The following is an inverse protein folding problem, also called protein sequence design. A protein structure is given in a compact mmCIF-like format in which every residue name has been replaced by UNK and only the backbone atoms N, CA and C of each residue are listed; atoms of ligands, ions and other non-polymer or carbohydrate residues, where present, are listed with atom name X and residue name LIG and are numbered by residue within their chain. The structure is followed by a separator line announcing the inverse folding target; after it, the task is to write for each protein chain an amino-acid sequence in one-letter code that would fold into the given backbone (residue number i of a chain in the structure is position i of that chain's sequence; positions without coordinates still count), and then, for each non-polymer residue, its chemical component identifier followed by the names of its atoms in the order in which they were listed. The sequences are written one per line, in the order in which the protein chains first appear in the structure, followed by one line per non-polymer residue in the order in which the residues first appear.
data_IF_486078234094
#
_entry.id   IF_486078234094
#
_cell.length_a   1.000
_cell.length_b   1.000
_cell.length_c   1.000
_cell.angle_alpha   90.00
_cell.angle_beta   90.00
_cell.angle_gamma   90.00
#
_symmetry.space_group_name_H-M   'P 1'
#
loop_
_entity.id
_entity.type
_entity.pdbx_description
1 polymer ?
#
# COMPACT_ATOMS: atom_id res chain seq x y z
N UNK A 1 29.52 -40.90 30.86
CA UNK A 1 30.12 -40.27 31.67
C UNK A 1 29.41 -38.91 32.07
N UNK A 2 29.62 -39.17 33.95
CA UNK A 2 29.01 -38.03 34.22
C UNK A 2 28.65 -36.61 33.90
N UNK A 3 27.10 -35.91 34.61
CA UNK A 3 26.79 -34.23 35.06
C UNK A 3 27.63 -33.76 35.99
N UNK A 4 28.02 -32.59 36.54
CA UNK A 4 26.85 -31.38 36.46
C UNK A 4 26.89 -30.33 36.47
N UNK A 5 25.69 -29.59 35.81
CA UNK A 5 25.06 -28.22 36.86
C UNK A 5 25.81 -27.60 38.16
N UNK A 6 25.57 -26.42 37.37
CA UNK A 6 25.84 -25.25 38.61
C UNK A 6 24.66 -24.14 38.54
N UNK A 7 23.88 -23.53 38.97
CA UNK A 7 22.81 -22.91 38.99
C UNK A 7 23.42 -21.71 40.31
N UNK A 8 22.96 -20.10 39.90
CA UNK A 8 23.69 -19.31 40.35
C UNK A 8 23.11 -18.12 39.66
N UNK A 9 22.08 -17.20 40.50
CA UNK A 9 21.56 -16.43 42.01
C UNK A 9 20.46 -15.70 41.19
N UNK A 10 19.21 -16.26 41.90
CA UNK A 10 18.23 -14.85 42.12
C UNK A 10 18.75 -13.96 43.39
N UNK A 11 18.50 -12.92 42.76
CA UNK A 11 18.41 -11.71 44.01
C UNK A 11 16.98 -11.15 44.08
N UNK A 12 16.09 -10.97 45.07
CA UNK A 12 15.13 -9.87 44.69
C UNK A 12 15.46 -8.53 45.73
N UNK A 13 14.68 -8.00 45.03
CA UNK A 13 14.15 -6.49 45.45
C UNK A 13 14.49 -5.77 46.61
N UNK A 14 14.90 -4.91 46.78
CA UNK A 14 14.25 -3.48 47.59
C UNK A 14 12.83 -2.25 46.67
N UNK A 15 11.86 -1.86 46.32
CA UNK A 15 11.08 -1.14 46.70
C UNK A 15 12.21 0.57 47.76
N UNK A 16 12.15 1.58 46.79
CA UNK A 16 11.83 2.82 46.98
C UNK A 16 11.03 4.20 46.48
N UNK A 17 10.15 4.39 47.31
CA UNK A 17 9.46 5.48 46.86
C UNK A 17 9.35 6.33 48.47
N UNK A 18 9.14 7.33 48.65
CA UNK A 18 8.74 8.71 47.87
C UNK A 18 9.22 9.90 48.91
N UNK A 19 8.98 11.05 47.91
CA UNK A 19 9.05 12.32 48.89
C UNK A 19 8.24 13.76 47.71
N UNK A 20 7.48 14.07 48.32
CA UNK A 20 6.82 15.73 47.64
C UNK A 20 7.57 16.23 47.31
N UNK A 21 7.23 17.52 46.48
CA UNK A 21 7.56 18.67 46.68
C UNK A 21 6.05 19.59 45.99
N UNK A 22 5.31 20.46 46.68
CA UNK A 22 3.83 21.38 46.01
C UNK A 22 4.93 22.55 46.03
N UNK A 23 4.18 22.85 44.99
CA UNK A 23 4.13 24.86 45.03
C UNK A 23 2.90 25.41 43.87
N UNK A 24 1.86 25.84 44.80
CA UNK A 24 0.83 26.27 44.69
C UNK A 24 1.36 28.23 43.61
N UNK A 25 0.27 28.67 43.03
CA UNK A 25 0.69 29.93 42.62
C UNK A 25 -0.98 30.31 41.62
N UNK A 26 -1.79 30.93 42.43
CA UNK A 26 -3.21 31.31 41.76
C UNK A 26 -3.07 32.84 40.85
N UNK A 27 -4.05 33.22 40.00
CA UNK A 27 -4.13 34.55 39.69
C UNK A 27 -5.04 34.53 39.15
N UNK A 28 -6.00 34.79 38.37
CA UNK A 28 -7.05 35.87 38.37
C UNK A 28 -7.43 36.95 37.58
N UNK A 29 -7.69 37.41 36.57
CA UNK A 29 -8.97 37.39 35.92
C UNK A 29 -9.19 38.34 34.37
N UNK A 30 -10.27 38.50 34.08
CA UNK A 30 -11.27 39.57 33.64
C UNK A 30 -11.89 38.91 31.95
N UNK A 31 -13.11 38.92 32.38
CA UNK A 31 -14.24 39.15 31.68
C UNK A 31 -14.06 39.89 30.53
N UNK A 32 -14.88 39.96 29.06
CA UNK A 32 -16.22 39.62 28.70
C UNK A 32 -16.70 39.44 27.56
N UNK A 33 -17.68 39.10 26.98
CA UNK A 33 -17.61 39.07 25.18
C UNK A 33 -18.66 40.25 24.61
N UNK A 34 -18.46 39.81 22.98
CA UNK A 34 -19.25 40.45 22.74
C UNK A 34 -19.62 39.73 21.01
N UNK A 35 -21.30 39.87 21.00
CA UNK A 35 -21.59 38.60 19.70
C UNK A 35 -21.08 39.72 18.42
N UNK A 36 -21.57 38.96 17.16
CA UNK A 36 -21.50 39.81 15.96
C UNK A 36 -22.30 38.73 14.77
N UNK A 37 -23.64 38.26 14.70
CA UNK A 37 -24.17 37.77 13.06
C UNK A 37 -24.36 38.92 12.46
N UNK A 38 -23.88 38.54 11.49
CA UNK A 38 -24.54 39.08 10.45
C UNK A 38 -24.67 38.05 8.97
N UNK A 39 -26.03 37.71 8.00
CA UNK A 39 -26.04 37.10 7.44
C UNK A 39 -26.79 37.61 6.09
N UNK A 40 -26.64 37.14 4.89
CA UNK A 40 -27.21 37.73 3.72
C UNK A 40 -26.48 38.61 3.07
N UNK A 41 -26.36 38.63 1.27
CA UNK A 41 -27.22 38.01 0.55
C UNK A 41 -26.05 38.47 -1.02
N UNK A 42 -26.26 37.29 -2.19
CA UNK A 42 -25.39 37.01 -3.18
C UNK A 42 -26.36 38.42 -4.08
N UNK A 43 -25.43 39.15 -4.73
CA UNK A 43 -25.74 39.91 -6.08
C UNK A 43 -25.62 39.17 -7.30
N UNK A 44 -26.78 38.49 -8.44
CA UNK A 44 -27.11 38.27 -9.29
C UNK A 44 -26.84 39.37 -10.35
N UNK A 45 -25.92 39.31 -11.60
CA UNK A 45 -26.54 40.55 -12.77
C UNK A 45 -26.89 39.83 -13.81
N UNK A 46 -28.07 40.67 -13.96
CA UNK A 46 -28.77 39.65 -15.53
C UNK A 46 -28.39 40.93 -16.39
N UNK A 47 -28.52 40.22 -17.51
CA UNK A 47 -29.08 40.92 -18.73
C UNK A 47 -28.30 41.21 -20.01
N UNK A 48 -28.66 41.38 -21.22
CA UNK A 48 -29.71 40.47 -22.48
C UNK A 48 -29.44 39.93 -23.03
N UNK A 49 -30.27 39.09 -23.75
CA UNK A 49 -30.34 38.73 -24.93
C UNK A 49 -30.78 39.40 -26.19
N UNK A 50 -29.71 39.24 -27.38
CA UNK A 50 -30.35 39.75 -28.52
C UNK A 50 -29.87 39.19 -29.84
N UNK A 51 -31.59 38.71 -30.92
CA UNK A 51 -32.08 38.92 -31.95
C UNK A 51 -31.44 37.82 -32.63
N UNK A 52 -32.16 36.76 -33.21
CA UNK A 52 -32.42 35.59 -33.97
C UNK A 52 -32.44 36.45 -35.34
N UNK A 53 -31.69 36.40 -36.60
CA UNK A 53 -31.88 36.85 -37.79
C UNK A 53 -32.17 35.76 -38.92
N UNK A 54 -33.07 35.06 -39.36
CA UNK A 54 -33.27 34.45 -40.33
C UNK A 54 -32.84 35.42 -41.56
N UNK A 55 -31.84 34.64 -42.43
CA UNK A 55 -31.85 34.83 -43.87
C UNK A 55 -31.48 33.35 -44.97
N UNK A 56 -32.35 33.65 -45.37
CA UNK A 56 -32.49 32.40 -46.17
C UNK A 56 -32.22 33.03 -48.00
N UNK A 57 -31.18 32.76 -48.42
CA UNK A 57 -30.94 32.44 -49.88
C UNK A 57 -30.62 31.78 -50.59
N UNK A 58 -31.05 31.19 -51.40
CA UNK A 58 -30.68 30.07 -52.71
C UNK A 58 -29.44 30.17 -53.36
N UNK A 59 -29.13 29.07 -53.69
CA UNK A 59 -28.40 28.91 -55.00
C UNK A 59 -26.75 29.19 -55.08
N UNK A 60 -25.91 27.68 -55.06
CA UNK A 60 -25.11 27.17 -56.38
C UNK A 60 -24.89 25.98 -55.73
N UNK A 61 -25.59 24.55 -56.40
CA UNK A 61 -24.32 23.44 -57.01
C UNK A 61 -23.11 24.10 -57.49
N UNK A 62 -21.98 23.57 -56.33
CA UNK A 62 -20.55 23.20 -56.88
C UNK A 62 -20.81 21.44 -56.63
N UNK A 63 -20.66 20.82 -56.86
CA UNK A 63 -20.19 19.07 -57.28
C UNK A 63 -18.45 19.26 -56.47
N UNK A 64 -18.29 19.52 -55.37
CA UNK A 64 -16.76 18.99 -55.35
C UNK A 64 -16.94 17.91 -54.88
N UNK A 65 -16.30 16.99 -55.86
CA UNK A 65 -16.17 15.47 -55.48
C UNK A 65 -14.75 15.35 -54.37
N UNK A 66 -15.33 15.72 -53.33
CA UNK A 66 -14.36 15.33 -52.29
C UNK A 66 -14.01 13.95 -52.15
N UNK A 67 -12.79 13.35 -52.92
CA UNK A 67 -12.16 12.42 -52.52
C UNK A 67 -11.88 12.25 -51.31
N UNK A 68 -12.85 11.22 -50.01
CA UNK A 68 -12.10 11.28 -48.71
C UNK A 68 -11.14 10.61 -48.63
N UNK A 69 -9.89 11.87 -48.28
CA UNK A 69 -8.40 11.11 -48.12
C UNK A 69 -8.65 10.11 -46.98
N UNK A 70 -7.75 8.76 -47.68
CA UNK A 70 -7.81 7.57 -46.90
C UNK A 70 -7.24 7.61 -45.26
N UNK A 71 -6.37 9.04 -45.65
CA UNK A 71 -5.52 9.06 -44.54
C UNK A 71 -6.35 9.59 -42.70
N UNK A 72 -7.48 10.37 -43.35
CA UNK A 72 -8.30 10.87 -42.24
C UNK A 72 -9.35 9.93 -41.04
N UNK A 73 -8.77 8.53 -41.44
CA UNK A 73 -9.59 7.61 -40.60
C UNK A 73 -8.82 6.35 -40.10
N UNK A 74 -7.60 6.60 -39.85
CA UNK A 74 -6.40 6.05 -39.46
C UNK A 74 -7.56 6.40 -37.18
N UNK A 75 -7.97 6.12 -36.64
CA UNK A 75 -8.37 5.84 -35.03
C UNK A 75 -6.70 6.27 -34.71
N UNK A 76 -6.77 7.19 -34.12
CA UNK A 76 -5.31 7.59 -33.18
C UNK A 76 -5.01 6.82 -32.44
N UNK A 77 -3.85 5.94 -33.03
CA UNK A 77 -3.01 4.66 -32.50
C UNK A 77 -2.76 4.82 -30.50
N UNK A 78 -4.10 4.26 -30.13
CA UNK A 78 -3.77 3.39 -28.98
C UNK A 78 -2.39 3.19 -28.86
N UNK A 79 -1.76 4.07 -27.84
CA UNK A 79 -0.42 3.05 -27.44
C UNK A 79 -0.18 1.56 -27.69
N UNK A 80 0.05 1.29 -28.57
CA UNK A 80 0.41 -0.17 -29.07
C UNK A 80 0.90 -1.43 -27.55
N UNK A 81 1.46 -0.44 -26.80
CA UNK A 81 2.09 -0.54 -25.18
C UNK A 81 0.66 -1.13 -24.39
N UNK A 82 -0.71 -0.75 -24.87
CA UNK A 82 -1.75 -1.07 -24.03
C UNK A 82 -3.19 -1.64 -24.92
N UNK A 83 -3.26 -3.57 -24.28
CA UNK A 83 -4.26 -3.94 -24.67
C UNK A 83 -5.78 -3.87 -24.09
N UNK A 84 -6.67 -3.35 -24.32
CA UNK A 84 -8.08 -3.06 -23.58
C UNK A 84 -8.77 -4.44 -23.24
N UNK A 85 -8.66 -5.33 -24.27
CA UNK A 85 -9.27 -6.97 -24.29
C UNK A 85 -8.86 -7.40 -23.85
N UNK A 86 -7.70 -7.57 -23.42
CA UNK A 86 -6.49 -8.68 -22.33
C UNK A 86 -7.25 -8.24 -21.02
N UNK A 87 -7.18 -9.16 -19.99
CA UNK A 87 -7.27 -8.95 -18.99
C UNK A 87 -6.36 -7.86 -18.01
N UNK A 88 -6.84 -6.94 -16.96
CA UNK A 88 -5.43 -6.55 -16.04
C UNK A 88 -4.31 -7.58 -15.45
N UNK A 89 -3.07 -7.28 -15.97
CA UNK A 89 -1.97 -7.97 -15.33
C UNK A 89 -1.16 -8.66 -16.83
N UNK A 90 -2.28 -8.55 -17.62
CA UNK A 90 -1.29 -8.87 -19.25
C UNK A 90 -1.58 -8.17 -20.01
N UNK A 91 -2.51 -6.68 -20.14
CA UNK A 91 -3.00 -5.78 -20.74
C UNK A 91 -2.12 -5.14 -21.28
N UNK A 92 -0.59 -5.27 -20.58
CA UNK A 92 0.99 -4.26 -21.38
C UNK A 92 1.63 -5.08 -22.11
N UNK A 93 2.34 -4.16 -23.60
CA UNK A 93 2.98 -4.80 -24.46
C UNK A 93 4.40 -4.20 -23.85
N UNK A 94 5.64 -4.59 -23.81
CA UNK A 94 6.69 -4.18 -23.92
C UNK A 94 7.93 -5.19 -24.43
N UNK A 95 8.77 -4.32 -24.97
CA UNK A 95 10.02 -5.06 -25.65
C UNK A 95 10.41 -6.23 -24.08
N UNK A 96 10.93 -7.35 -24.60
CA UNK A 96 11.45 -8.72 -23.99
C UNK A 96 12.11 -8.01 -22.89
N UNK A 97 13.04 -6.99 -22.76
CA UNK A 97 14.28 -6.96 -22.05
C UNK A 97 13.45 -5.97 -20.75
N UNK A 98 12.87 -5.03 -21.11
CA UNK A 98 12.20 -4.21 -20.24
C UNK A 98 11.76 -4.91 -18.73
N UNK A 99 11.04 -5.79 -18.89
CA UNK A 99 10.93 -6.10 -17.36
C UNK A 99 11.93 -6.51 -16.55
N UNK A 100 13.08 -6.83 -17.09
CA UNK A 100 14.35 -7.63 -16.87
C UNK A 100 14.74 -6.47 -15.69
N UNK A 101 15.57 -5.56 -16.80
CA UNK A 101 15.63 -3.71 -16.14
C UNK A 101 15.00 -3.54 -15.22
N UNK A 102 13.61 -3.18 -15.11
CA UNK A 102 12.60 -2.53 -14.28
C UNK A 102 12.87 -3.58 -13.21
N UNK A 103 13.01 -5.14 -13.06
CA UNK A 103 12.97 -5.98 -12.57
C UNK A 103 14.40 -5.43 -11.24
N UNK A 104 15.44 -5.39 -11.79
CA UNK A 104 17.01 -5.06 -11.27
C UNK A 104 17.15 -4.21 -10.62
N UNK A 105 16.32 -2.87 -11.51
CA UNK A 105 16.63 -1.26 -10.60
C UNK A 105 15.08 -1.00 -9.87
N UNK A 106 13.79 -2.02 -9.39
CA UNK A 106 13.28 -1.44 -8.43
C UNK A 106 13.58 -2.68 -7.51
N UNK A 107 14.82 -3.70 -7.52
CA UNK A 107 15.22 -4.10 -6.68
C UNK A 107 16.59 -3.68 -5.84
N UNK A 108 17.06 -3.15 -6.74
CA UNK A 108 18.42 -2.38 -6.20
C UNK A 108 17.68 -1.12 -5.31
N UNK A 109 16.82 -0.37 -6.20
CA UNK A 109 16.17 0.90 -5.18
C UNK A 109 15.13 0.20 -3.77
N UNK A 110 14.78 -0.56 -3.63
CA UNK A 110 14.30 -1.19 -2.64
C UNK A 110 15.35 -1.42 -1.71
N UNK A 111 16.42 -1.99 -2.03
CA UNK A 111 17.39 -2.10 -0.98
C UNK A 111 18.39 -0.79 -0.82
N UNK A 112 18.47 -0.31 -1.65
CA UNK A 112 19.89 0.89 -1.49
C UNK A 112 18.77 2.12 -1.38
N UNK A 113 17.20 2.28 -1.03
CA UNK A 113 16.68 3.20 -0.32
C UNK A 113 16.66 2.90 0.94
N UNK A 114 16.60 1.77 1.38
CA UNK A 114 16.17 1.38 2.71
C UNK A 114 17.70 1.32 3.28
N UNK A 115 19.39 1.09 2.55
CA UNK A 115 20.29 1.17 3.24
C UNK A 115 20.59 2.54 3.34
N UNK A 116 19.85 3.30 2.14
CA UNK A 116 20.29 4.90 2.29
C UNK A 116 20.04 5.51 3.57
N UNK A 117 18.05 5.25 4.11
CA UNK A 117 17.38 5.97 4.84
C UNK A 117 17.60 5.50 6.40
N UNK A 118 17.76 4.14 6.17
CA UNK A 118 18.28 3.48 7.65
C UNK A 118 19.66 4.05 8.14
N UNK A 119 20.90 4.18 7.13
CA UNK A 119 21.83 4.36 7.25
C UNK A 119 21.55 6.26 8.08
N UNK A 120 20.52 7.02 7.52
CA UNK A 120 20.37 8.15 7.75
C UNK A 120 19.79 8.47 9.15
N UNK A 121 18.82 7.36 9.68
CA UNK A 121 18.27 7.25 10.83
C UNK A 121 18.91 6.94 11.97
N UNK A 122 20.16 5.69 11.46
CA UNK A 122 21.14 5.35 12.58
C UNK A 122 22.46 6.04 12.95
N UNK A 123 22.59 7.14 11.84
CA UNK A 123 23.27 8.50 12.33
C UNK A 123 22.38 9.49 13.40
N UNK A 124 21.55 9.69 13.27
CA UNK A 124 20.93 10.15 14.40
C UNK A 124 20.57 9.79 15.32
N UNK A 125 19.81 8.54 15.67
CA UNK A 125 19.67 7.22 16.41
C UNK A 125 21.16 7.42 17.72
N UNK A 126 22.13 6.86 17.05
CA UNK A 126 23.27 6.70 17.82
C UNK A 126 24.67 7.77 17.72
N UNK A 127 24.28 8.56 16.83
CA UNK A 127 25.37 9.50 16.35
C UNK A 127 24.65 10.37 17.40
N UNK A 128 23.60 11.21 17.30
CA UNK A 128 22.57 12.59 18.14
C UNK A 128 21.95 12.21 19.33
N UNK A 129 21.53 10.77 19.22
CA UNK A 129 20.91 10.39 20.74
C UNK A 129 21.52 9.73 21.53
N UNK A 130 22.89 9.12 21.06
CA UNK A 130 23.76 8.04 21.88
C UNK A 130 22.83 7.27 22.43
N UNK A 131 21.67 6.88 21.34
CA UNK A 131 21.23 5.44 21.61
C UNK A 131 22.35 3.87 21.48
N UNK A 132 22.48 3.00 22.24
CA UNK A 132 23.04 2.04 21.52
C UNK A 132 22.98 1.15 20.46
N UNK A 133 23.77 1.07 19.41
CA UNK A 133 24.07 0.12 18.01
C UNK A 133 23.35 -0.97 18.09
N UNK A 134 23.74 -1.34 19.55
CA UNK A 134 23.58 -2.73 19.92
C UNK A 134 21.67 -3.20 19.85
N UNK A 135 20.73 -2.27 20.42
CA UNK A 135 19.35 -2.01 20.44
C UNK A 135 19.02 -2.11 19.18
N UNK A 136 18.45 -3.27 18.89
CA UNK A 136 17.92 -3.65 17.24
C UNK A 136 16.35 -3.43 16.89
N UNK A 137 15.53 -2.23 17.47
CA UNK A 137 14.13 -2.85 17.57
C UNK A 137 14.28 -1.30 16.59
N UNK A 138 12.51 -1.45 15.85
CA UNK A 138 12.22 -0.49 14.85
C UNK A 138 11.17 0.45 15.88
N UNK A 139 12.33 1.32 16.46
CA UNK A 139 11.89 2.33 16.80
C UNK A 139 11.27 3.82 15.58
N UNK A 140 10.53 4.62 16.07
CA UNK A 140 9.71 5.45 15.35
C UNK A 140 10.62 6.13 13.82
N UNK A 141 12.04 6.37 14.25
CA UNK A 141 12.46 6.87 13.22
C UNK A 141 13.10 6.05 12.13
N UNK A 142 14.10 4.92 12.45
CA UNK A 142 14.14 3.78 11.56
C UNK A 142 12.62 3.39 10.76
N UNK A 143 11.47 2.92 11.59
CA UNK A 143 10.19 2.92 10.76
C UNK A 143 10.07 3.35 9.96
N UNK A 144 9.72 4.75 10.35
CA UNK A 144 9.50 5.70 9.18
C UNK A 144 10.62 5.73 8.00
N UNK A 145 11.88 5.83 8.57
CA UNK A 145 12.76 5.76 7.16
C UNK A 145 12.77 4.84 6.05
N UNK A 146 12.22 3.50 6.56
CA UNK A 146 11.85 2.48 5.86
C UNK A 146 10.64 2.41 5.42
N UNK A 147 9.33 3.22 5.67
CA UNK A 147 8.24 3.40 4.68
C UNK A 147 8.64 4.23 4.00
N UNK A 148 9.36 5.41 4.36
CA UNK A 148 9.88 6.51 2.97
C UNK A 148 10.49 5.76 1.81
N UNK A 149 11.53 5.02 2.16
CA UNK A 149 12.44 4.08 1.21
C UNK A 149 11.53 3.70 0.54
N UNK A 150 10.08 3.10 0.58
CA UNK A 150 9.44 1.86 -0.21
C UNK A 150 8.61 3.24 -0.94
N UNK A 151 8.02 3.80 -0.02
CA UNK A 151 7.14 4.96 -0.64
C UNK A 151 7.86 5.58 -1.84
N UNK A 152 8.60 5.77 -2.10
CA UNK A 152 9.54 6.30 -2.70
C UNK A 152 9.85 5.34 -4.55
N UNK A 153 9.67 3.85 -4.26
CA UNK A 153 9.84 2.98 -5.02
C UNK A 153 8.51 3.17 -6.19
N UNK A 154 7.27 3.42 -5.82
CA UNK A 154 6.45 3.77 -6.59
C UNK A 154 6.42 4.95 -7.69
N UNK A 155 7.01 6.19 -7.73
CA UNK A 155 6.76 6.81 -8.18
C UNK A 155 8.43 6.53 -9.60
N UNK A 156 9.31 5.96 -8.59
CA UNK A 156 10.63 5.62 -9.70
C UNK A 156 9.49 4.53 -10.59
N UNK A 157 8.98 3.32 -10.41
CA UNK A 157 8.77 2.23 -11.11
C UNK A 157 7.66 2.99 -11.78
N UNK A 158 6.98 3.55 -11.99
CA UNK A 158 5.65 4.60 -12.72
C UNK A 158 6.73 5.17 -13.66
N UNK A 159 7.34 6.43 -13.28
CA UNK A 159 8.78 6.42 -14.30
C UNK A 159 9.01 5.53 -15.67
N UNK A 160 9.97 4.68 -15.08
CA UNK A 160 10.44 3.90 -15.71
C UNK A 160 9.68 2.86 -16.40
N UNK A 161 7.91 2.73 -16.18
CA UNK A 161 7.08 2.36 -17.12
C UNK A 161 6.87 3.07 -18.38
N UNK A 162 7.04 4.11 -17.86
CA UNK A 162 6.28 5.30 -18.81
C UNK A 162 7.49 5.80 -19.99
N UNK A 163 8.63 5.28 -19.15
CA UNK A 163 9.76 5.96 -20.33
C UNK A 163 10.44 4.43 -20.81
N UNK A 164 11.16 3.08 -20.37
CA UNK A 164 11.41 2.57 -20.69
C UNK A 164 10.03 1.40 -21.20
N UNK A 165 9.26 1.31 -20.59
CA UNK A 165 8.04 0.53 -21.32
C UNK A 165 7.16 1.41 -21.70
N UNK A 166 7.21 2.59 -22.54
CA UNK A 166 6.10 3.25 -23.02
C UNK A 166 4.89 3.20 -23.33
N UNK A 167 4.58 2.97 -21.94
CA UNK A 167 3.22 2.59 -21.09
C UNK A 167 2.82 3.46 -20.40
N UNK A 168 1.86 4.12 -21.25
CA UNK A 168 1.11 5.29 -20.01
C UNK A 168 0.55 5.14 -18.46
N UNK A 169 1.35 5.65 -17.50
CA UNK A 169 1.67 5.40 -16.23
C UNK A 169 0.11 5.11 -15.88
N UNK A 170 -0.43 5.46 -15.74
CA UNK A 170 -2.20 5.16 -15.46
C UNK A 170 -2.47 3.71 -15.44
N UNK A 171 -2.13 2.95 -16.51
CA UNK A 171 -2.27 1.72 -17.14
C UNK A 171 -2.15 0.51 -15.91
N UNK A 172 -1.25 1.26 -15.73
CA UNK A 172 -0.52 0.57 -14.12
C UNK A 172 -1.74 -0.01 -12.98
N UNK A 173 -2.67 1.41 -13.24
CA UNK A 173 -3.54 1.75 -11.65
C UNK A 173 -4.91 0.77 -12.40
N UNK A 174 -5.48 0.87 -13.19
CA UNK A 174 -6.58 0.41 -13.61
C UNK A 174 -6.87 0.01 -14.96
N UNK A 175 -7.77 -0.84 -15.84
CA UNK A 175 -7.41 -1.21 -16.93
C UNK A 175 -9.45 -1.04 -17.09
N UNK A 176 -9.84 -0.32 -18.04
CA UNK A 176 -11.19 -0.28 -18.95
C UNK A 176 -12.31 1.04 -18.06
N UNK A 177 -11.47 1.55 -16.76
CA UNK A 177 -12.18 2.23 -15.88
C UNK A 177 -11.50 3.08 -15.00
N UNK A 178 -11.61 4.60 -14.55
CA UNK A 178 -10.97 5.07 -13.64
C UNK A 178 -10.73 4.42 -12.38
N UNK A 179 -9.50 5.20 -11.49
CA UNK A 179 -9.23 4.60 -10.19
C UNK A 179 -10.33 5.05 -9.04
N UNK A 180 -11.07 4.25 -8.23
CA UNK A 180 -11.89 4.77 -7.38
C UNK A 180 -11.74 5.00 -6.19
N UNK A 181 -11.85 6.17 -5.33
CA UNK A 181 -11.43 6.17 -4.10
C UNK A 181 -12.76 5.65 -3.25
N UNK A 182 -13.94 5.49 -3.48
CA UNK A 182 -15.05 4.92 -3.29
C UNK A 182 -15.05 3.52 -2.98
N UNK A 183 -14.56 2.98 -4.03
CA UNK A 183 -14.20 1.41 -3.85
C UNK A 183 -12.90 0.96 -3.15
N UNK A 184 -12.20 2.18 -3.33
CA UNK A 184 -11.33 2.05 -2.01
C UNK A 184 -11.08 2.04 -0.66
N UNK A 185 -12.03 2.54 -0.52
CA UNK A 185 -12.82 3.15 0.85
C UNK A 185 -13.36 1.79 1.32
N UNK A 186 -14.34 1.70 0.25
CA UNK A 186 -15.36 0.23 0.83
C UNK A 186 -14.59 -1.07 1.02
N UNK A 187 -13.50 -1.53 0.05
CA UNK A 187 -12.63 -2.65 0.49
C UNK A 187 -11.59 -2.47 1.70
N UNK A 188 -11.32 -1.36 1.94
CA UNK A 188 -10.39 -0.79 3.60
C UNK A 188 -11.45 -1.14 4.46
N UNK A 189 -12.85 -0.51 4.27
CA UNK A 189 -13.53 -1.37 5.66
C UNK A 189 -14.28 -2.84 5.48
N UNK A 190 -13.84 -3.59 4.59
CA UNK A 190 -14.03 -4.78 4.31
C UNK A 190 -13.58 -5.68 5.18
N UNK A 191 -11.67 -4.64 4.81
CA UNK A 191 -10.55 -5.79 5.17
C UNK A 191 -10.10 -5.29 6.30
N UNK A 192 -10.19 -4.10 7.08
CA UNK A 192 -10.50 -3.77 8.36
C UNK A 192 -11.15 -5.10 9.66
N UNK A 193 -12.25 -4.81 9.24
CA UNK A 193 -13.24 -5.84 9.61
C UNK A 193 -12.32 -7.51 8.95
N UNK A 194 -12.11 -8.07 8.42
CA UNK A 194 -11.62 -9.00 7.93
C UNK A 194 -10.23 -9.28 8.96
N UNK A 195 -9.29 -8.54 9.26
CA UNK A 195 -8.15 -7.88 10.14
C UNK A 195 -8.84 -8.53 11.44
N UNK A 196 -9.39 -7.57 12.02
CA UNK A 196 -9.75 -7.60 13.09
C UNK A 196 -10.17 -9.43 13.34
N UNK A 197 -10.75 -9.94 12.90
CA UNK A 197 -11.34 -11.26 12.87
C UNK A 197 -10.28 -12.09 13.07
N UNK A 198 -9.00 -12.00 11.88
CA UNK A 198 -8.15 -13.10 11.62
C UNK A 198 -7.28 -12.95 12.91
N UNK A 199 -6.85 -11.20 13.63
CA UNK A 199 -5.75 -11.52 14.51
C UNK A 199 -6.71 -12.03 15.83
N UNK A 200 -7.84 -11.78 15.79
CA UNK A 200 -8.73 -12.42 17.29
C UNK A 200 -8.96 -13.66 17.22
N UNK A 201 -8.77 -14.53 16.29
CA UNK A 201 -8.82 -15.59 15.72
C UNK A 201 -7.00 -16.09 16.13
N UNK A 202 -5.85 -15.71 15.88
CA UNK A 202 -4.52 -15.84 15.91
C UNK A 202 -4.93 -15.75 17.94
N UNK A 203 -5.13 -14.91 18.04
CA UNK A 203 -5.09 -14.77 19.83
C UNK A 203 -5.78 -16.25 20.63
N UNK A 204 -6.68 -16.66 19.77
CA UNK A 204 -7.58 -17.75 20.41
C UNK A 204 -6.86 -19.10 20.45
N UNK A 205 -5.86 -19.11 18.94
CA UNK A 205 -5.04 -20.42 18.81
C UNK A 205 -3.49 -19.82 19.23
N UNK A 206 -3.26 -19.06 19.52
CA UNK A 206 -1.67 -19.18 19.48
C UNK A 206 -1.96 -17.86 20.61
N UNK A 207 -2.06 -17.84 21.90
CA UNK A 207 -2.61 -16.62 22.74
C UNK A 207 -1.11 -16.14 23.12
N UNK A 208 -0.44 -14.96 23.08
CA UNK A 208 0.77 -14.68 23.78
C UNK A 208 -0.10 -14.07 24.97
N UNK A 209 0.79 -14.17 26.07
CA UNK A 209 0.61 -13.34 27.40
C UNK A 209 0.41 -11.71 26.91
N UNK A 210 -0.64 -11.46 27.51
CA UNK A 210 -0.68 -9.82 27.12
C UNK A 210 -0.19 -8.92 28.09
N UNK A 211 0.68 -9.52 28.65
CA UNK A 211 1.91 -9.01 29.78
C UNK A 211 2.42 -7.23 28.76
N UNK A 212 1.71 -6.35 29.75
CA UNK A 212 2.25 -4.72 29.92
C UNK A 212 1.63 -4.23 28.83
N UNK A 213 0.85 -3.94 28.13
CA UNK A 213 0.06 -2.88 27.64
C UNK A 213 1.07 -1.33 28.01
N UNK A 214 2.07 -1.27 27.51
CA UNK A 214 2.58 0.41 27.75
C UNK A 214 2.15 0.90 26.73
N UNK A 215 1.14 2.32 26.65
CA UNK A 215 1.45 3.76 26.11
C UNK A 215 2.30 4.39 26.65
N UNK A 216 3.25 4.33 25.68
CA UNK A 216 4.60 5.36 26.25
C UNK A 216 4.47 6.39 24.64
N UNK A 217 5.56 7.54 25.15
CA UNK A 217 5.08 8.35 23.88
C UNK A 217 5.96 7.94 22.44
N UNK A 218 6.96 6.66 22.70
CA UNK A 218 7.46 6.09 21.69
C UNK A 218 6.12 5.39 21.11
N UNK A 219 5.30 4.41 21.63
CA UNK A 219 4.06 3.89 21.44
C UNK A 219 3.24 4.52 20.59
N UNK A 220 3.08 6.12 21.29
CA UNK A 220 1.91 7.38 20.70
C UNK A 220 2.88 7.07 18.53
N UNK A 221 4.41 7.52 19.55
CA UNK A 221 4.18 8.40 17.97
C UNK A 221 4.75 6.81 16.68
N UNK A 222 5.22 5.76 17.20
CA UNK A 222 5.33 4.95 16.32
C UNK A 222 3.60 4.41 16.02
N UNK A 223 2.78 4.12 16.29
CA UNK A 223 1.16 4.71 15.88
C UNK A 223 1.03 5.65 14.93
N UNK A 224 1.46 6.22 15.07
CA UNK A 224 1.51 7.86 14.38
C UNK A 224 1.79 7.78 12.79
N UNK A 225 3.03 6.95 12.90
CA UNK A 225 4.28 6.84 12.21
C UNK A 225 2.88 5.61 10.95
N UNK A 226 2.90 4.49 11.82
CA UNK A 226 2.24 3.40 11.37
C UNK A 226 0.78 4.12 10.44
N UNK A 227 0.13 4.71 11.05
CA UNK A 227 -1.33 5.12 10.11
C UNK A 227 -0.94 5.71 9.42
N UNK A 228 0.25 6.66 9.26
CA UNK A 228 0.46 7.78 8.32
C UNK A 228 1.28 7.44 7.10
N UNK A 229 2.13 6.45 7.55
CA UNK A 229 3.37 6.10 6.43
C UNK A 229 2.63 4.58 5.88
N UNK A 230 2.30 3.45 6.45
CA UNK A 230 2.17 2.24 6.61
C UNK A 230 1.23 2.31 5.02
N UNK A 231 0.17 3.15 5.00
CA UNK A 231 -0.61 3.11 4.17
C UNK A 231 -0.62 3.48 2.69
N UNK A 232 0.61 4.30 3.32
CA UNK A 232 1.29 4.55 1.82
C UNK A 232 2.51 3.57 1.24
N UNK A 233 3.11 3.42 1.92
CA UNK A 233 4.14 2.11 1.74
C UNK A 233 3.30 1.31 0.84
N UNK A 234 2.46 0.45 1.00
CA UNK A 234 1.75 -0.65 0.97
C UNK A 234 1.25 -0.56 -0.36
N UNK A 235 0.69 0.74 -0.50
CA UNK A 235 0.12 1.06 -1.64
C UNK A 235 1.02 1.39 -2.67
N UNK A 236 2.46 1.95 -2.37
CA UNK A 236 3.61 1.66 -3.52
C UNK A 236 3.95 0.48 -3.79
N UNK A 237 4.01 -0.78 -3.01
CA UNK A 237 3.85 -1.87 -3.63
C UNK A 237 3.48 -2.71 -3.79
N UNK A 238 2.30 -2.10 -3.80
CA UNK A 238 0.71 -2.91 -4.54
C UNK A 238 0.88 -2.14 -6.10
N UNK A 239 1.56 -0.97 -6.32
CA UNK A 239 1.51 -0.34 -7.62
C UNK A 239 3.12 -1.00 -7.89
N UNK A 240 4.35 -0.93 -7.53
CA UNK A 240 5.20 -1.66 -8.37
C UNK A 240 4.80 -3.04 -8.34
N UNK A 241 4.69 -4.24 -7.69
CA UNK A 241 4.73 -5.05 -7.93
C UNK A 241 3.15 -6.03 -8.47
N UNK A 242 2.06 -5.12 -8.82
CA UNK A 242 0.92 -6.00 -9.29
C UNK A 242 0.41 -4.97 -10.36
N UNK A 243 0.92 -3.40 -10.25
CA UNK A 243 0.50 -2.70 -11.24
C UNK A 243 1.49 -3.07 -12.53
N UNK A 244 3.13 -2.77 -12.27
CA UNK A 244 3.93 -2.94 -12.91
C UNK A 244 4.51 -4.40 -13.17
N UNK A 245 5.07 -4.68 -12.25
CA UNK A 245 5.61 -6.14 -12.51
C UNK A 245 5.16 -7.48 -12.95
N UNK A 246 3.85 -7.61 -11.97
CA UNK A 246 3.12 -8.33 -12.73
C UNK A 246 2.48 -8.22 -14.21
N UNK A 247 2.47 -7.22 -14.83
CA UNK A 247 1.81 -6.91 -15.94
C UNK A 247 4.00 -6.62 -17.12
N UNK A 248 4.43 -6.68 -16.67
CA UNK A 248 5.94 -6.61 -17.48
C UNK A 248 6.21 -8.24 -17.42
N UNK A 249 6.26 -8.96 -16.18
CA UNK A 249 6.43 -10.45 -16.60
C UNK A 249 5.26 -11.25 -17.74
N UNK A 250 3.75 -11.10 -17.55
CA UNK A 250 3.03 -11.14 -18.59
C UNK A 250 3.39 -10.78 -20.06
N UNK A 251 3.94 -10.11 -19.89
CA UNK A 251 4.52 -9.03 -21.68
C UNK A 251 5.37 -9.80 -22.33
N UNK A 252 5.71 -10.80 -21.76
CA UNK A 252 6.51 -12.48 -22.61
C UNK A 252 5.93 -13.09 -23.03
N UNK A 253 4.47 -13.14 -22.70
CA UNK A 253 3.72 -14.24 -23.69
C UNK A 253 2.63 -13.60 -23.95
N UNK A 254 2.22 -14.40 -25.35
CA UNK A 254 1.23 -13.78 -26.00
C UNK A 254 -0.32 -14.04 -25.44
N UNK A 255 -0.47 -15.01 -25.36
CA UNK A 255 -1.71 -16.12 -24.96
C UNK A 255 -2.16 -15.30 -23.01
N UNK A 256 -3.43 -15.16 -23.12
CA UNK A 256 -3.36 -14.36 -21.56
C UNK A 256 -3.72 -15.40 -20.58
N UNK A 257 -4.00 -16.46 -20.83
CA UNK A 257 -3.92 -17.44 -19.65
C UNK A 257 -2.66 -17.87 -18.77
N UNK A 258 -1.68 -18.19 -20.21
CA UNK A 258 -0.41 -18.68 -19.92
C UNK A 258 0.95 -17.23 -19.22
N UNK A 259 0.27 -15.81 -19.94
CA UNK A 259 1.01 -14.78 -19.69
C UNK A 259 0.14 -14.28 -18.49
N UNK A 260 -0.76 -14.41 -17.33
CA UNK A 260 -1.21 -14.13 -16.61
C UNK A 260 -0.69 -15.05 -15.18
N UNK A 261 -0.34 -16.39 -15.29
CA UNK A 261 0.42 -17.70 -14.78
C UNK A 261 2.12 -16.80 -14.27
N UNK A 262 2.82 -16.52 -15.54
CA UNK A 262 3.81 -15.68 -15.54
C UNK A 262 3.86 -14.53 -14.53
N UNK A 263 2.59 -13.38 -14.74
CA UNK A 263 2.80 -12.23 -14.17
C UNK A 263 2.79 -12.75 -12.79
N UNK A 264 1.93 -12.96 -12.54
CA UNK A 264 0.89 -13.45 -11.06
C UNK A 264 2.49 -14.36 -9.97
N UNK A 265 2.76 -15.70 -10.94
CA UNK A 265 4.08 -16.10 -10.28
C UNK A 265 5.32 -15.87 -10.14
N UNK A 266 5.58 -14.80 -11.26
CA UNK A 266 7.00 -14.64 -10.92
C UNK A 266 6.93 -13.22 -9.78
N UNK A 267 5.80 -12.93 -9.92
CA UNK A 267 6.12 -10.95 -8.96
C UNK A 267 5.59 -11.97 -7.29
N UNK A 268 4.81 -12.33 -7.33
CA UNK A 268 4.82 -12.74 -5.65
C UNK A 268 5.85 -13.89 -5.61
N UNK A 269 6.74 -14.38 -6.41
CA UNK A 269 7.88 -14.95 -5.87
C UNK A 269 9.11 -13.89 -5.54
N UNK A 270 9.17 -13.09 -6.14
CA UNK A 270 9.60 -11.98 -6.43
C UNK A 270 9.43 -10.95 -5.13
N UNK A 271 8.28 -11.08 -4.18
CA UNK A 271 7.71 -10.33 -3.94
C UNK A 271 8.01 -11.08 -2.66
N UNK A 272 8.41 -12.00 -2.54
CA UNK A 272 8.61 -12.64 -0.77
C UNK A 272 10.18 -12.91 -0.95
N UNK A 273 10.50 -13.08 -1.89
CA UNK A 273 12.21 -13.19 -2.19
C UNK A 273 12.60 -11.28 -1.55
N UNK A 274 12.52 -10.62 -1.42
CA UNK A 274 12.47 -8.75 -1.33
C UNK A 274 12.33 -8.89 0.08
N UNK A 275 11.35 -9.79 0.99
CA UNK A 275 11.60 -9.60 2.31
C UNK A 275 12.41 -10.15 2.95
N UNK A 276 13.32 -10.93 2.52
CA UNK A 276 14.61 -11.63 3.00
C UNK A 276 14.32 -12.76 4.15
N UNK A 277 13.08 -13.26 4.42
CA UNK A 277 12.91 -14.15 5.98
C UNK A 277 13.39 -15.62 5.16
N UNK A 278 13.97 -16.34 6.12
CA UNK A 278 14.48 -17.37 6.68
C UNK A 278 13.72 -18.66 6.69
N UNK A 279 12.59 -17.93 7.30
CA UNK A 279 11.07 -18.94 8.38
C UNK A 279 10.27 -18.93 7.15
N UNK A 280 10.04 -20.49 7.06
CA UNK A 280 8.94 -20.93 5.99
C UNK A 280 7.41 -20.70 6.19
N UNK A 281 6.90 -20.48 7.05
CA UNK A 281 5.54 -19.61 7.64
C UNK A 281 5.56 -18.42 6.94
N UNK A 282 6.36 -17.57 7.33
CA UNK A 282 6.50 -15.91 6.91
C UNK A 282 6.86 -16.13 5.28
N UNK A 283 7.63 -16.92 4.35
CA UNK A 283 7.86 -17.02 3.03
C UNK A 283 6.53 -17.74 2.46
N UNK A 284 5.47 -18.41 3.14
CA UNK A 284 4.42 -19.11 2.59
C UNK A 284 3.56 -17.57 2.65
N UNK A 285 3.30 -16.93 3.63
CA UNK A 285 2.29 -15.36 3.96
C UNK A 285 2.95 -14.78 2.57
N UNK A 286 4.12 -14.21 2.43
CA UNK A 286 4.92 -13.45 1.61
C UNK A 286 3.90 -14.02 0.37
N UNK A 287 4.43 -15.37 -0.39
CA UNK A 287 3.80 -16.09 -1.31
C UNK A 287 2.28 -16.02 -1.67
N UNK A 288 1.18 -16.41 -0.94
CA UNK A 288 0.05 -16.19 -0.53
C UNK A 288 -0.59 -14.73 -1.01
N UNK A 289 0.19 -13.29 -0.09
CA UNK A 289 -0.22 -11.87 -0.41
C UNK A 289 0.12 -11.87 -1.34
N UNK A 290 1.48 -12.09 -2.21
CA UNK A 290 1.75 -12.11 -3.99
C UNK A 290 0.44 -12.06 -4.33
N UNK A 291 0.05 -13.70 -4.54
CA UNK A 291 -0.97 -14.01 -5.39
C UNK A 291 -1.89 -13.63 -5.41
N UNK A 292 -2.46 -13.69 -4.10
CA UNK A 292 -4.07 -13.11 -2.99
C UNK A 292 -4.02 -11.62 -3.81
N UNK A 293 -3.19 -10.54 -3.81
CA UNK A 293 -3.29 -9.50 -3.80
C UNK A 293 -3.17 -9.25 -5.79
N UNK A 294 -2.34 -10.11 -6.48
CA UNK A 294 -2.39 -10.08 -7.98
C UNK A 294 -3.54 -10.41 -8.24
N UNK A 295 -4.02 -11.52 -7.74
CA UNK A 295 -5.66 -12.06 -8.29
C UNK A 295 -6.72 -10.93 -8.13
N UNK A 296 -6.79 -10.34 -6.71
CA UNK A 296 -7.78 -9.07 -6.23
C UNK A 296 -7.61 -7.95 -7.40
N UNK A 297 -6.36 -7.76 -8.14
CA UNK A 297 -6.28 -6.85 -9.41
C UNK A 297 -6.73 -7.54 -10.70
N UNK A 298 -6.49 -8.42 -10.91
CA UNK A 298 -7.35 -9.01 -11.71
C UNK A 298 -8.76 -9.11 -11.91
N UNK A 299 -8.76 -9.51 -10.85
CA UNK A 299 -10.50 -9.60 -11.31
C UNK A 299 -11.47 -8.27 -10.78
N UNK A 300 -10.25 -7.52 -10.37
CA UNK A 300 -11.69 -5.95 -9.73
C UNK A 300 -10.69 -4.98 -10.81
N UNK A 301 -10.29 -5.23 -11.88
CA UNK A 301 -9.13 -4.52 -12.97
C UNK A 301 -8.74 -3.47 -12.80
N UNK A 302 -7.89 -3.37 -11.23
CA UNK A 302 -7.82 -2.26 -10.51
C UNK A 302 -6.68 -2.47 -9.71
N UNK A 303 -6.50 -1.66 -8.65
CA UNK A 303 -5.30 -1.77 -7.76
C UNK A 303 -6.39 -1.46 -6.23
N UNK A 304 -7.47 -0.77 -6.12
CA UNK A 304 -8.26 -0.71 -5.33
C UNK A 304 -8.24 -1.56 -4.17
N UNK A 305 -8.42 -2.75 -4.54
CA UNK A 305 -8.73 -4.18 -3.89
C UNK A 305 -7.80 -4.60 -3.02
N UNK A 306 -6.33 -5.06 -3.88
CA UNK A 306 -5.19 -4.96 -3.30
C UNK A 306 -4.42 -4.28 -2.28
N UNK A 307 -4.84 -3.01 -2.97
CA UNK A 307 -4.06 -1.76 -1.78
C UNK A 307 -5.00 -1.99 -1.02
N UNK A 308 -6.20 -1.81 -0.81
CA UNK A 308 -6.79 -2.00 0.78
C UNK A 308 -6.71 -3.18 1.76
N UNK A 309 -6.79 -4.37 0.85
CA UNK A 309 -5.89 -5.39 1.65
C UNK A 309 -4.95 -5.27 2.18
N UNK A 310 -3.58 -4.95 1.60
CA UNK A 310 -2.24 -4.93 1.84
C UNK A 310 -2.22 -4.04 3.01
N UNK A 311 -2.80 -2.97 2.53
CA UNK A 311 -3.08 -1.56 3.78
C UNK A 311 -3.88 -1.75 5.02
N UNK A 312 -4.61 -2.74 4.87
CA UNK A 312 -4.95 -3.33 6.49
C UNK A 312 -4.07 -4.51 7.33
N UNK A 313 -3.57 -5.41 6.22
CA UNK A 313 -2.86 -6.44 6.60
C UNK A 313 -1.75 -5.66 7.38
N UNK A 314 -1.01 -4.53 7.15
CA UNK A 314 -0.11 -3.91 7.19
C UNK A 314 0.11 -2.98 8.50
N UNK A 315 -1.20 -2.53 8.15
CA UNK A 315 -1.02 -1.60 9.58
C UNK A 315 -1.62 -2.25 10.86
N UNK A 316 -2.59 -3.17 11.11
CA UNK A 316 -3.10 -4.29 11.72
C UNK A 316 -1.46 -5.24 12.47
N UNK A 317 -0.56 -5.49 11.79
CA UNK A 317 0.18 -6.14 11.83
C UNK A 317 1.54 -5.22 12.49
N UNK A 318 1.86 -4.23 11.82
CA UNK A 318 2.72 -2.70 12.90
C UNK A 318 2.10 -2.25 14.20
N UNK A 319 0.64 -1.92 13.91
CA UNK A 319 0.10 -1.61 14.82
C UNK A 319 -0.04 -2.34 15.83
N UNK A 320 -0.31 -3.46 15.58
CA UNK A 320 -0.28 -4.30 16.86
C UNK A 320 1.48 -4.45 17.81
N UNK A 321 2.52 -4.75 16.80
CA UNK A 321 3.71 -5.04 16.79
C UNK A 321 3.73 -3.98 17.70
N UNK A 322 3.55 -2.19 17.54
CA UNK A 322 3.35 -1.09 18.06
C UNK A 322 3.42 -1.41 19.58
N UNK A 323 2.08 -1.76 19.83
CA UNK A 323 1.37 -1.39 21.10
C UNK A 323 1.90 -2.84 22.16
N UNK A 324 2.44 -3.70 21.85
CA UNK A 324 2.81 -4.62 22.78
C UNK A 324 4.54 -4.58 22.25
N UNK A 325 4.94 -3.87 21.80
CA UNK A 325 6.34 -3.17 22.46
C UNK A 325 6.91 -3.17 23.33
N UNK A 326 6.15 -2.86 24.66
CA UNK A 326 6.38 -2.05 26.21
C UNK A 326 7.33 -1.11 25.60
N UNK A 327 6.76 0.11 25.02
CA UNK A 327 7.41 1.02 25.34
C UNK A 327 8.54 1.17 24.67
N UNK A 328 9.53 0.81 23.90
CA UNK A 328 10.34 0.42 22.64
C UNK A 328 9.74 0.09 20.85
N UNK A 329 10.64 -0.30 20.18
CA UNK A 329 10.54 -0.25 19.19
C UNK A 329 10.12 -1.72 18.55
N UNK A 330 9.50 -1.64 17.06
CA UNK A 330 8.39 -3.39 16.41
C UNK A 330 9.76 -3.61 16.41
N UNK A 331 9.75 -4.87 17.37
CA UNK A 331 10.72 -6.76 17.10
C UNK A 331 10.19 -7.07 15.72
N UNK A 332 10.82 -7.24 14.61
CA UNK A 332 10.72 -7.67 13.49
C UNK A 332 11.90 -9.25 13.19
N UNK A 333 11.45 -10.32 14.06
CA UNK A 333 12.15 -11.40 13.53
C UNK A 333 11.94 -11.91 12.08
N UNK A 334 12.83 -12.33 11.60
CA UNK A 334 12.33 -13.15 10.14
C UNK A 334 13.32 -14.19 9.95
N UNK A 335 14.66 -14.41 11.10
CA UNK A 335 14.47 -15.65 10.87
C UNK A 335 13.96 -17.43 11.22
N UNK A 336 14.28 -18.26 10.79
CA UNK A 336 13.84 -19.52 10.87
C UNK A 336 13.45 -19.87 12.35
N UNK A 337 11.74 -20.43 12.64
CA UNK A 337 11.71 -20.35 13.60
C UNK A 337 10.45 -19.02 14.43
N UNK A 338 11.18 -18.00 13.79
CA UNK A 338 9.96 -16.49 14.46
C UNK A 338 8.35 -16.91 13.60
N UNK A 339 8.07 -17.71 13.09
CA UNK A 339 6.73 -17.87 12.60
C UNK A 339 5.88 -18.98 12.84
N UNK A 340 5.14 -19.44 13.05
CA UNK A 340 4.13 -20.54 13.10
C UNK A 340 2.80 -20.99 12.60
N UNK A 341 2.40 -22.33 12.71
CA UNK A 341 1.42 -22.63 12.15
C UNK A 341 0.00 -21.72 12.07
N UNK A 342 0.04 -20.90 12.90
CA UNK A 342 -0.85 -20.03 13.52
C UNK A 342 -1.16 -18.89 12.21
N UNK A 343 -0.05 -18.80 11.77
CA UNK A 343 0.28 -18.07 10.45
C UNK A 343 -0.78 -18.27 9.55
N UNK A 344 -1.25 -19.62 9.14
CA UNK A 344 -2.50 -20.18 8.12
C UNK A 344 -3.93 -19.89 8.48
N UNK A 345 -4.35 -18.56 9.66
CA UNK A 345 -4.97 -17.79 9.84
C UNK A 345 -5.09 -16.74 8.62
N UNK A 346 -3.68 -16.06 8.61
CA UNK A 346 -3.57 -14.95 7.61
C UNK A 346 -3.76 -15.46 6.19
N UNK A 347 -3.08 -16.75 5.86
CA UNK A 347 -3.54 -17.36 4.59
C UNK A 347 -4.88 -17.27 4.24
N UNK A 348 -6.04 -18.63 5.08
CA UNK A 348 -7.13 -18.00 5.12
C UNK A 348 -7.53 -16.79 5.12
N UNK A 349 -7.35 -15.92 5.64
CA UNK A 349 -8.16 -14.44 5.56
C UNK A 349 -7.86 -13.57 4.08
N UNK A 350 -6.64 -14.14 3.45
CA UNK A 350 -6.32 -14.01 2.19
C UNK A 350 -7.01 -14.57 0.96
N UNK A 351 -7.32 -16.04 1.11
CA UNK A 351 -8.41 -16.69 0.49
C UNK A 351 -9.86 -15.53 0.25
N UNK A 352 -10.26 -15.77 1.76
CA UNK A 352 -11.48 -15.30 2.20
C UNK A 352 -11.21 -13.28 1.17
N UNK A 353 -10.31 -12.69 1.62
CA UNK A 353 -10.43 -11.41 0.68
C UNK A 353 -10.34 -11.52 -0.95
N UNK A 354 -9.59 -12.57 -1.59
CA UNK A 354 -10.15 -12.71 -3.09
C UNK A 354 -11.97 -13.28 -3.08
N UNK A 355 -12.26 -14.14 -2.29
CA UNK A 355 -13.58 -14.73 -2.56
C UNK A 355 -14.47 -13.48 -2.57
N UNK A 356 -14.38 -12.52 -1.32
CA UNK A 356 -14.89 -11.21 -1.47
C UNK A 356 -14.70 -10.38 -2.49
N UNK A 357 -13.64 -9.79 -2.85
CA UNK A 357 -13.48 -9.77 -4.12
C UNK A 357 -14.08 -10.35 -5.84
N UNK A 358 -14.28 -11.16 -5.19
CA UNK A 358 -14.67 -11.82 -6.70
C UNK A 358 -16.00 -12.02 -6.91
N UNK A 359 -17.01 -11.95 -5.46
CA UNK A 359 -18.44 -12.02 -4.81
C UNK A 359 -18.96 -10.51 -5.64
N UNK A 360 -18.26 -9.36 -4.80
CA UNK A 360 -18.61 -8.03 -5.11
C UNK A 360 -18.26 -7.73 -6.73
N UNK A 361 -17.46 -7.83 -7.38
CA UNK A 361 -17.08 -7.38 -8.74
C UNK A 361 -18.04 -8.14 -9.79
N UNK A 362 -18.31 -9.64 -8.91
CA UNK A 362 -19.70 -10.72 -9.97
C UNK A 362 -20.79 -9.52 -9.76
N UNK A 363 -21.53 -9.36 -8.84
CA UNK A 363 -22.47 -8.59 -8.37
C UNK A 363 -22.35 -7.19 -9.35
N UNK A 364 -21.62 -6.38 -9.71
CA UNK A 364 -20.91 -5.36 -9.80
C UNK A 364 -21.44 -5.70 -11.21
N UNK A 365 -20.97 -6.19 -12.02
CA UNK A 365 -21.12 -6.43 -13.39
C UNK A 365 -22.60 -6.99 -13.96
N UNK A 366 -23.30 -7.32 -12.70
CA UNK A 366 -24.74 -7.91 -12.87
C UNK A 366 -25.43 -7.03 -13.56
N UNK A 367 -25.15 -6.11 -12.42
CA UNK A 367 -25.93 -4.90 -12.48
C UNK A 367 -25.91 -3.59 -13.85
N UNK A 368 -24.69 -4.09 -14.11
CA UNK A 368 -24.49 -3.13 -15.50
C UNK A 368 -24.82 -3.78 -17.13
N UNK A 369 -25.29 -4.88 -16.77
CA UNK A 369 -25.87 -5.88 -17.77
C UNK A 369 -27.69 -5.71 -17.62
#
# INVERSE_FOLDING_TARGET
MHVPVLAEEQHAMPVICPTDATATGALSGSTRPLLGTLQRRPTAVSGPASVFRSSSRHSRKATMTTTPDPTLNQPSRASSSVDGSRPFGAHLSMRWWVPLVLTIIVVAAIYGLQLLFGALAAIVEFGLLGKDPDDSPLTPLPYLATNLAIILVAPLTLLLLAKMGRVPWRSALSLGRAFSRRRLATYLGLFAALMVLANAAVQLINPSPLSLFAVSGTTITLLAVVVVTTPLQAAAEEIAFRGVLTASYASWVRASGPALIVGITGSSVLFSLVHTSTDPWMILNYLGLGASTAVMALISRGLEAPIAFHVMNNVFAMGIGALFAEGDGIAQDRSAGAGGPYMLVFLVAELVAVAVVWLLEKRRRRNLR
#
